data_IF_412415466063
#
_entry.id   IF_412415466063
#
_cell.length_a   1.000
_cell.length_b   1.000
_cell.length_c   1.000
_cell.angle_alpha   90.00
_cell.angle_beta   90.00
_cell.angle_gamma   90.00
#
_symmetry.space_group_name_H-M   'P 1'
#
loop_
_entity.id
_entity.type
_entity.pdbx_description
1 polymer ?
#
# COMPACT_ATOMS: atom_id res chain seq x y z
N UNK A 1 -26.57 -0.56 -7.54
CA UNK A 1 -26.31 -1.69 -6.64
C UNK A 1 -26.93 -1.23 -5.10
N UNK A 2 -27.54 -1.75 -4.29
CA UNK A 2 -27.50 -1.78 -2.84
C UNK A 2 -26.10 -1.17 -2.22
N UNK A 3 -25.99 0.04 -1.11
CA UNK A 3 -24.99 -0.23 -0.53
C UNK A 3 -24.30 -1.42 0.18
N UNK A 4 -25.31 -1.96 1.49
CA UNK A 4 -25.29 -3.46 1.90
C UNK A 4 -24.42 -4.26 0.71
N UNK A 5 -24.99 -4.22 -0.58
CA UNK A 5 -24.21 -5.58 -0.86
C UNK A 5 -23.08 -5.30 -1.66
N UNK A 6 -22.99 -3.79 -1.95
CA UNK A 6 -21.31 -3.18 -2.00
C UNK A 6 -20.29 -3.81 -1.08
N UNK A 7 -20.86 -3.37 0.32
CA UNK A 7 -19.65 -3.37 1.25
C UNK A 7 -19.69 -5.12 1.32
N UNK A 8 -20.78 -5.92 1.67
CA UNK A 8 -20.46 -7.38 1.21
C UNK A 8 -19.64 -7.94 0.40
N UNK A 9 -19.77 -7.69 -0.97
CA UNK A 9 -18.85 -7.71 -2.13
C UNK A 9 -17.63 -7.28 -2.26
N UNK A 10 -17.51 -6.00 -1.86
CA UNK A 10 -16.22 -5.76 -1.67
C UNK A 10 -15.54 -5.70 -0.64
N UNK A 11 -16.31 -6.23 0.80
CA UNK A 11 -15.16 -6.70 1.44
C UNK A 11 -14.84 -8.18 1.40
N UNK A 12 -15.74 -8.89 0.46
CA UNK A 12 -15.08 -10.72 -0.10
C UNK A 12 -13.93 -10.46 -0.83
N UNK A 13 -14.41 -9.16 -1.77
CA UNK A 13 -13.24 -9.12 -2.70
C UNK A 13 -11.73 -8.86 -2.11
N UNK A 14 -11.94 -8.28 -1.06
CA UNK A 14 -10.59 -7.91 -0.12
C UNK A 14 -10.20 -8.91 0.59
N UNK A 15 -11.00 -9.79 0.87
CA UNK A 15 -10.53 -10.99 1.82
C UNK A 15 -10.08 -12.34 0.60
N UNK A 16 -10.18 -12.61 -0.15
CA UNK A 16 -10.15 -12.82 -1.50
C UNK A 16 -8.54 -12.66 -1.84
N UNK A 17 -8.65 -11.32 -1.86
CA UNK A 17 -7.07 -10.93 -1.95
C UNK A 17 -6.16 -11.40 -0.90
N UNK A 18 -6.40 -10.88 -0.03
CA UNK A 18 -5.55 -11.02 1.44
C UNK A 18 -5.37 -12.67 1.41
N UNK A 19 -6.54 -13.39 1.78
CA UNK A 19 -6.03 -15.34 1.77
C UNK A 19 -5.16 -15.37 0.30
N UNK A 20 -5.42 -14.66 -0.73
CA UNK A 20 -3.97 -15.41 -1.68
C UNK A 20 -3.00 -14.32 -2.20
N UNK A 21 -2.64 -13.68 -1.56
CA UNK A 21 -1.53 -13.39 -0.89
C UNK A 21 -0.85 -13.93 -0.19
N UNK A 22 -1.49 -14.31 1.28
CA UNK A 22 -1.19 -15.01 2.55
C UNK A 22 -0.49 -16.66 1.59
N UNK A 23 -1.49 -16.81 1.37
CA UNK A 23 -1.53 -18.44 0.41
C UNK A 23 -0.41 -18.32 -0.42
N UNK A 24 -0.08 -17.29 -1.19
CA UNK A 24 1.50 -17.32 -2.19
C UNK A 24 2.73 -17.31 -1.63
N UNK A 25 2.13 -15.94 -0.22
CA UNK A 25 3.61 -16.16 0.79
C UNK A 25 4.30 -17.34 1.19
N UNK A 26 2.78 -17.80 1.91
CA UNK A 26 3.63 -19.48 2.70
C UNK A 26 4.18 -20.21 1.47
N UNK A 27 3.58 -20.68 0.55
CA UNK A 27 3.48 -21.95 -0.15
C UNK A 27 4.45 -21.38 -1.95
N UNK A 28 4.74 -20.14 -1.75
CA UNK A 28 5.75 -19.76 -3.02
C UNK A 28 6.65 -19.09 -2.05
N UNK A 29 6.89 -17.70 -1.23
CA UNK A 29 7.84 -16.85 -0.94
C UNK A 29 8.37 -17.58 -0.15
N UNK A 30 8.21 -17.82 1.04
CA UNK A 30 8.67 -18.97 2.09
C UNK A 30 9.49 -19.56 2.03
N UNK A 31 9.83 -20.54 0.36
CA UNK A 31 10.46 -20.89 0.48
C UNK A 31 11.73 -20.27 -0.10
N UNK A 32 11.87 -18.97 -0.52
CA UNK A 32 12.43 -18.25 -1.44
C UNK A 32 13.90 -18.12 -0.67
N UNK A 33 15.35 -18.08 -0.33
CA UNK A 33 15.92 -17.98 0.66
C UNK A 33 16.30 -16.38 0.24
N UNK A 34 16.86 -15.96 -0.51
CA UNK A 34 17.11 -15.04 -0.69
C UNK A 34 15.96 -13.56 -0.59
N UNK A 35 16.20 -12.75 0.37
CA UNK A 35 15.31 -11.65 0.99
C UNK A 35 14.74 -10.77 -0.24
N UNK A 36 15.94 -10.50 -1.25
CA UNK A 36 15.47 -9.43 -1.61
C UNK A 36 14.44 -10.03 -3.23
N UNK A 37 14.72 -11.21 -3.91
CA UNK A 37 13.80 -12.13 -4.40
C UNK A 37 12.94 -11.97 -4.28
N UNK A 38 12.41 -12.74 -2.43
CA UNK A 38 10.88 -12.88 -2.11
C UNK A 38 10.26 -11.57 -1.93
N UNK A 39 10.99 -9.97 -1.43
CA UNK A 39 10.31 -9.23 -1.40
C UNK A 39 9.64 -8.96 -2.78
N UNK A 40 10.76 -8.73 -3.81
CA UNK A 40 10.11 -7.99 -5.34
C UNK A 40 9.31 -9.24 -5.79
N UNK A 41 9.76 -10.38 -5.51
CA UNK A 41 8.40 -11.25 -6.18
C UNK A 41 7.09 -11.37 -5.45
N UNK A 42 7.08 -11.09 -4.17
CA UNK A 42 5.79 -10.94 -3.72
C UNK A 42 5.33 -9.29 -4.30
N UNK A 43 5.85 -8.17 -4.12
CA UNK A 43 5.59 -7.21 -4.71
C UNK A 43 5.05 -7.02 -6.22
N UNK A 44 5.40 -8.35 -7.36
CA UNK A 44 5.28 -8.18 -8.43
C UNK A 44 3.97 -8.80 -8.77
N UNK A 45 3.73 -9.82 -7.70
CA UNK A 45 2.42 -10.60 -7.49
C UNK A 45 1.49 -9.60 -7.02
N UNK A 46 1.39 -9.05 -6.15
CA UNK A 46 0.43 -8.36 -5.63
C UNK A 46 0.16 -6.47 -6.79
N UNK A 47 1.45 -6.21 -7.32
CA UNK A 47 0.92 -5.41 -7.95
C UNK A 47 0.36 -5.75 -9.49
N UNK A 48 0.48 -7.24 -10.10
CA UNK A 48 0.02 -7.42 -11.14
C UNK A 48 -1.41 -7.92 -10.85
N UNK A 49 -1.66 -8.53 -9.51
CA UNK A 49 -3.11 -8.20 -8.72
C UNK A 49 -4.23 -7.17 -9.16
N UNK A 50 -3.47 -5.97 -8.91
CA UNK A 50 -4.13 -4.76 -9.14
C UNK A 50 -4.08 -4.54 -10.20
N UNK A 51 -3.36 -4.36 -11.05
CA UNK A 51 -3.57 -4.34 -12.37
C UNK A 51 -4.20 -4.96 -13.32
N UNK A 52 -4.45 -6.55 -12.63
CA UNK A 52 -6.02 -6.95 -13.65
C UNK A 52 -7.02 -7.15 -12.78
N UNK A 53 -6.91 -6.40 -11.71
CA UNK A 53 -8.16 -5.85 -10.83
C UNK A 53 -8.68 -4.87 -11.90
N UNK A 54 -8.04 -3.73 -12.03
CA UNK A 54 -8.02 -2.57 -12.83
C UNK A 54 -8.42 -2.83 -13.74
N UNK A 55 -7.74 -3.97 -14.87
CA UNK A 55 -8.20 -4.11 -16.15
C UNK A 55 -9.60 -5.00 -16.33
N UNK A 56 -9.54 -5.64 -15.58
CA UNK A 56 -10.57 -6.63 -15.12
C UNK A 56 -12.04 -5.28 -14.96
N UNK A 57 -11.65 -4.82 -13.80
CA UNK A 57 -13.01 -3.43 -13.65
C UNK A 57 -13.18 -2.72 -15.03
N UNK A 58 -12.57 -2.28 -15.62
CA UNK A 58 -13.04 -1.40 -17.28
C UNK A 58 -13.63 -2.65 -17.98
N UNK A 59 -13.49 -3.82 -17.92
CA UNK A 59 -14.57 -4.87 -19.28
C UNK A 59 -15.21 -5.31 -18.43
N UNK A 60 -15.30 -5.11 -17.00
CA UNK A 60 -16.82 -5.95 -16.71
C UNK A 60 -17.40 -4.98 -15.49
N UNK A 61 -18.77 -4.17 -16.01
CA UNK A 61 -19.62 -3.08 -15.46
C UNK A 61 -20.42 -3.12 -14.10
N UNK A 62 -20.35 -4.72 -13.48
CA UNK A 62 -20.67 -5.03 -12.63
C UNK A 62 -19.26 -5.13 -11.62
N UNK A 63 -18.29 -4.81 -11.99
CA UNK A 63 -17.21 -4.93 -11.17
C UNK A 63 -16.85 -3.46 -10.58
N UNK A 64 -16.81 -2.69 -12.16
CA UNK A 64 -16.62 -1.16 -12.07
C UNK A 64 -17.70 -0.73 -11.03
N UNK A 65 -18.98 -1.05 -11.20
CA UNK A 65 -19.66 -0.42 -10.06
C UNK A 65 -19.84 -0.74 -8.42
N UNK A 66 -18.89 -1.76 -8.87
CA UNK A 66 -18.70 -2.47 -6.98
C UNK A 66 -17.50 -1.49 -6.45
N UNK A 67 -16.36 -1.31 -7.42
CA UNK A 67 -15.36 -0.28 -7.12
C UNK A 67 -15.22 0.87 -6.45
N UNK A 68 -16.49 1.25 -7.23
CA UNK A 68 -17.16 2.98 -6.88
C UNK A 68 -17.97 2.80 -6.39
N UNK A 69 -19.12 2.22 -6.00
CA UNK A 69 -20.04 2.58 -4.75
C UNK A 69 -19.49 1.64 -3.02
N UNK A 70 -18.52 0.58 -3.52
CA UNK A 70 -18.18 0.10 -2.11
C UNK A 70 -16.87 1.09 -1.47
N UNK A 71 -17.46 1.56 -0.29
CA UNK A 71 -17.21 2.64 0.80
C UNK A 71 -16.81 1.92 1.92
N UNK A 72 -15.73 2.18 2.88
CA UNK A 72 -15.72 2.02 4.11
C UNK A 72 -15.27 3.33 5.12
N UNK A 73 -16.69 3.47 5.56
CA UNK A 73 -16.67 4.97 6.16
C UNK A 73 -16.92 6.07 4.53
N UNK A 74 -15.89 6.67 4.85
CA UNK A 74 -15.22 8.06 3.67
C UNK A 74 -14.48 7.70 2.99
N UNK A 75 -13.75 6.77 2.76
CA UNK A 75 -12.74 6.02 2.21
C UNK A 75 -13.68 4.67 0.87
N UNK A 76 -13.34 5.42 -0.36
CA UNK A 76 -13.67 4.69 -0.95
C UNK A 76 -12.74 3.76 -1.38
N UNK A 77 -13.31 2.61 -2.02
CA UNK A 77 -13.26 0.79 -2.29
C UNK A 77 -11.78 1.36 -3.08
N UNK A 78 -11.74 1.62 -4.10
CA UNK A 78 -10.67 1.86 -4.90
C UNK A 78 -8.99 2.07 -4.14
N UNK A 79 -9.47 3.26 -3.65
CA UNK A 79 -8.40 3.75 -2.31
C UNK A 79 -7.68 2.37 -1.45
N UNK A 80 -8.63 1.64 -0.98
CA UNK A 80 -8.53 0.90 0.31
C UNK A 80 -7.61 -0.42 -0.40
N UNK A 81 -7.96 -0.60 -2.24
CA UNK A 81 -7.65 -1.98 -2.97
C UNK A 81 -6.10 -1.66 -3.52
N UNK A 82 -5.55 0.06 -3.19
CA UNK A 82 -4.26 0.57 -3.84
C UNK A 82 -3.39 0.50 -2.32
N UNK A 83 -4.10 0.40 -1.35
CA UNK A 83 -3.23 0.15 -0.34
C UNK A 83 -2.43 -1.38 0.35
N UNK A 84 -3.74 -2.39 -0.19
CA UNK A 84 -3.35 -3.38 -0.27
C UNK A 84 -1.54 -3.89 -0.52
N UNK A 85 -1.10 -3.76 -1.46
CA UNK A 85 0.27 -3.93 -1.95
C UNK A 85 1.02 -3.58 -0.88
N UNK A 86 0.71 -2.13 -0.40
CA UNK A 86 1.98 -1.37 0.68
C UNK A 86 1.61 -2.31 1.76
N UNK A 87 0.17 -2.24 2.32
CA UNK A 87 0.03 -3.19 3.58
C UNK A 87 1.05 -4.69 3.33
N UNK A 88 0.70 -5.22 2.27
CA UNK A 88 1.33 -6.67 1.86
C UNK A 88 3.06 -6.16 1.99
N UNK A 89 3.19 -5.27 1.87
CA UNK A 89 5.32 -5.22 1.58
C UNK A 89 5.77 -5.19 3.05
N UNK A 90 4.65 -4.97 4.29
CA UNK A 90 5.41 -5.11 5.46
C UNK A 90 5.76 -7.09 5.98
N UNK A 91 4.96 -7.56 5.13
CA UNK A 91 4.80 -8.83 5.94
C UNK A 91 5.95 -9.54 4.88
N UNK A 92 6.84 -8.73 3.74
CA UNK A 92 7.84 -9.22 3.13
C UNK A 92 9.47 -8.54 3.76
N UNK A 93 8.94 -7.46 4.14
CA UNK A 93 10.40 -7.00 5.09
C UNK A 93 11.14 -7.96 6.27
N UNK A 94 11.97 -7.67 5.95
CA UNK A 94 13.19 -8.52 7.00
C UNK A 94 12.82 -9.98 7.51
N UNK A 95 12.73 -9.84 8.17
CA UNK A 95 11.60 -11.54 8.74
C UNK A 95 10.59 -11.45 8.95
N UNK A 96 9.88 -10.13 8.50
CA UNK A 96 8.41 -10.18 8.43
C UNK A 96 8.17 -9.55 9.67
N UNK A 97 6.53 -8.31 9.50
CA UNK A 97 5.84 -8.19 10.71
C UNK A 97 6.34 -9.38 12.11
N UNK A 98 5.82 -10.38 11.89
CA UNK A 98 5.62 -11.23 13.19
C UNK A 98 6.94 -11.60 13.51
N UNK A 99 8.16 -11.69 12.95
CA UNK A 99 9.44 -11.60 13.59
C UNK A 99 10.02 -10.80 14.00
N UNK A 100 9.89 -9.33 13.51
CA UNK A 100 10.85 -8.41 13.62
C UNK A 100 9.76 -6.96 13.94
N UNK A 101 8.41 -7.08 13.96
CA UNK A 101 7.60 -6.29 13.84
C UNK A 101 7.16 -5.78 14.82
N UNK A 102 7.41 -6.73 16.48
CA UNK A 102 6.43 -6.57 17.44
C UNK A 102 7.05 -4.89 18.27
N UNK A 103 6.38 -5.24 19.39
CA UNK A 103 6.57 -3.84 19.80
C UNK A 103 7.72 -3.26 20.32
N UNK A 104 8.92 -4.56 20.49
CA UNK A 104 10.07 -3.99 20.56
C UNK A 104 10.97 -3.90 19.92
N UNK A 105 10.33 -4.09 18.62
CA UNK A 105 11.26 -3.23 17.19
C UNK A 105 12.31 -2.36 17.42
N UNK A 106 13.13 -2.41 16.47
CA UNK A 106 14.34 -1.31 16.48
C UNK A 106 13.51 -0.04 16.20
N UNK A 107 14.31 1.05 16.21
CA UNK A 107 13.61 2.06 15.57
C UNK A 107 13.91 1.79 13.93
N UNK A 108 15.29 1.58 13.40
CA UNK A 108 15.42 1.27 12.01
C UNK A 108 14.52 0.38 11.50
N UNK A 109 13.94 -0.51 12.10
CA UNK A 109 12.83 -0.97 11.30
C UNK A 109 11.66 -0.34 11.15
N UNK A 110 11.18 -0.03 12.45
CA UNK A 110 9.80 1.08 12.35
C UNK A 110 10.17 2.01 11.10
N UNK A 111 11.09 2.33 10.80
CA UNK A 111 11.26 3.48 10.15
C UNK A 111 11.21 2.75 8.48
N UNK A 112 12.23 1.74 8.64
CA UNK A 112 12.22 0.68 7.25
C UNK A 112 10.75 0.08 7.02
N UNK A 113 9.80 -0.17 7.94
CA UNK A 113 8.62 -0.26 7.64
C UNK A 113 7.72 0.84 6.80
N UNK A 114 7.05 1.96 7.40
CA UNK A 114 7.02 3.40 7.57
C UNK A 114 7.54 3.32 5.93
N UNK A 115 8.57 3.54 5.46
CA UNK A 115 9.46 3.65 3.98
C UNK A 115 8.83 3.05 3.05
N UNK A 116 8.57 1.78 3.44
CA UNK A 116 8.01 0.37 2.46
C UNK A 116 6.48 0.84 2.60
N UNK A 117 5.77 0.89 3.00
CA UNK A 117 4.32 1.67 3.03
C UNK A 117 4.02 2.54 1.77
N UNK A 118 4.95 3.47 2.57
CA UNK A 118 4.86 4.47 2.01
C UNK A 118 5.12 4.64 0.41
N UNK A 119 6.46 4.44 -0.39
CA UNK A 119 6.92 3.91 -1.26
C UNK A 119 6.03 2.97 -1.80
N UNK A 120 5.41 2.40 -1.57
CA UNK A 120 4.17 1.05 -2.42
C UNK A 120 2.85 1.52 -2.21
N UNK A 121 2.79 2.69 -1.60
CA UNK A 121 1.89 3.33 -1.47
C UNK A 121 1.62 4.29 -2.93
N UNK A 122 2.24 5.12 -2.81
CA UNK A 122 2.91 6.06 -4.13
C UNK A 122 3.11 5.16 -5.18
N UNK A 123 3.93 3.59 -5.35
CA UNK A 123 4.01 3.15 -6.44
C UNK A 123 2.87 2.90 -6.79
N UNK A 124 2.03 2.18 -6.23
CA UNK A 124 0.64 1.84 -6.86
C UNK A 124 -0.24 2.87 -7.33
N UNK A 125 0.15 4.14 -6.47
CA UNK A 125 -1.00 5.06 -7.38
C UNK A 125 -0.01 5.77 -8.70
N UNK A 126 0.92 5.76 -8.45
CA UNK A 126 1.40 5.81 -10.10
C UNK A 126 1.43 5.12 -11.01
N UNK A 127 2.05 3.85 -10.47
CA UNK A 127 1.73 2.43 -11.69
C UNK A 127 0.09 2.77 -12.31
N UNK A 128 -1.04 2.81 -11.48
CA UNK A 128 -2.11 2.84 -11.84
C UNK A 128 -2.74 4.06 -12.54
N UNK A 129 -2.47 5.05 -12.32
CA UNK A 129 -2.31 6.71 -13.14
C UNK A 129 -1.59 6.21 -14.51
N UNK A 130 -0.23 6.10 -14.53
CA UNK A 130 0.37 5.60 -15.46
C UNK A 130 0.03 4.39 -16.45
N UNK A 131 -0.33 3.89 -16.39
CA UNK A 131 -1.18 2.36 -17.03
C UNK A 131 -2.51 2.89 -17.52
N UNK A 132 -3.44 3.44 -16.45
CA UNK A 132 -4.63 4.28 -17.15
C UNK A 132 -4.28 5.31 -18.59
N UNK A 133 -3.28 6.04 -18.13
CA UNK A 133 -2.82 7.59 -19.28
C UNK A 133 -2.69 6.17 -20.52
N UNK A 134 -1.51 5.41 -20.11
CA UNK A 134 -0.87 4.60 -21.88
C UNK A 134 -2.20 3.75 -22.46
N UNK A 135 -3.31 3.25 -21.41
CA UNK A 135 -4.28 2.55 -21.94
C UNK A 135 -5.17 3.12 -23.14
N UNK A 136 -5.64 5.00 -22.42
CA UNK A 136 -5.77 5.17 -23.13
C UNK A 136 -5.74 6.20 -24.41
N UNK A 137 -4.34 5.79 -25.08
CA UNK A 137 -3.27 6.03 -25.84
C UNK A 137 -2.75 7.12 -26.14
N UNK A 138 -2.55 7.85 -25.01
CA UNK A 138 -1.47 8.93 -24.21
C UNK A 138 -0.11 8.95 -24.33
N UNK A 139 0.67 9.61 -24.21
CA UNK A 139 1.86 9.31 -24.81
C UNK A 139 2.98 9.50 -23.65
N UNK A 140 4.09 8.53 -23.13
CA UNK A 140 4.80 9.23 -21.93
C UNK A 140 5.10 10.74 -21.89
N UNK A 141 5.36 11.11 -23.04
CA UNK A 141 5.79 12.60 -23.07
C UNK A 141 4.47 13.49 -22.36
N UNK A 142 3.27 12.91 -22.94
CA UNK A 142 2.26 14.02 -22.41
C UNK A 142 1.80 13.94 -20.76
N UNK A 143 2.31 12.66 -20.26
CA UNK A 143 2.62 12.08 -19.09
C UNK A 143 3.23 13.12 -18.28
N UNK A 144 4.74 13.23 -18.98
CA UNK A 144 5.73 13.74 -18.10
C UNK A 144 5.20 15.02 -18.10
N UNK A 145 4.78 15.90 -19.17
CA UNK A 145 4.34 17.30 -18.69
C UNK A 145 2.89 17.57 -17.91
N UNK A 146 1.95 16.56 -18.02
CA UNK A 146 0.65 16.85 -16.81
C UNK A 146 1.44 16.62 -15.53
N UNK A 147 2.18 15.55 -15.32
CA UNK A 147 3.43 15.50 -13.85
C UNK A 147 3.64 16.83 -13.50
N UNK A 148 4.52 17.33 -14.37
CA UNK A 148 5.17 18.64 -14.43
C UNK A 148 4.45 19.82 -13.96
N UNK A 149 3.25 19.69 -14.71
CA UNK A 149 2.55 21.29 -15.01
C UNK A 149 1.57 21.07 -13.32
N UNK A 150 1.46 19.68 -13.03
CA UNK A 150 0.81 19.38 -11.84
C UNK A 150 1.54 19.48 -10.48
N UNK A 151 2.97 19.02 -10.59
CA UNK A 151 4.14 19.72 -9.62
C UNK A 151 4.20 20.73 -9.57
N UNK A 152 3.94 21.72 -10.33
CA UNK A 152 4.20 23.20 -10.12
C UNK A 152 3.36 23.68 -9.60
N UNK A 153 1.97 23.07 -10.02
CA UNK A 153 0.49 23.65 -9.32
C UNK A 153 0.52 23.48 -8.08
N UNK A 154 0.94 22.68 -7.31
CA UNK A 154 1.05 22.77 -5.75
C UNK A 154 1.51 23.51 -5.43
N UNK A 155 0.77 24.30 -4.57
CA UNK A 155 1.35 25.03 -3.66
C UNK A 155 2.13 24.69 -2.96
N UNK A 156 3.00 25.96 -2.45
CA UNK A 156 4.53 25.26 -1.54
C UNK A 156 4.09 25.58 0.28
N UNK A 157 3.18 25.86 0.43
CA UNK A 157 2.79 25.98 2.28
C UNK A 157 2.01 23.89 1.89
N UNK A 158 1.50 23.64 1.03
CA UNK A 158 0.76 22.25 1.19
C UNK A 158 2.47 21.25 0.75
N UNK A 159 3.39 21.57 0.12
CA UNK A 159 3.63 20.71 0.28
C UNK A 159 4.76 21.12 1.26
N UNK A 160 4.95 21.82 1.73
CA UNK A 160 5.49 22.33 3.67
C UNK A 160 4.14 21.54 4.69
N UNK A 161 3.31 21.21 4.43
CA UNK A 161 2.35 20.82 5.20
C UNK A 161 2.45 19.18 5.20
N UNK A 162 2.80 18.82 4.07
CA UNK A 162 2.96 17.33 3.68
C UNK A 162 3.94 16.67 4.34
N UNK A 163 5.34 17.52 4.29
CA UNK A 163 6.27 17.21 4.44
C UNK A 163 6.60 17.50 6.02
N UNK A 164 5.87 18.23 6.82
CA UNK A 164 5.46 18.69 8.10
C UNK A 164 5.18 17.18 8.77
N UNK A 165 3.83 16.82 8.50
CA UNK A 165 3.06 15.85 8.42
C UNK A 165 3.51 14.15 8.61
N UNK A 166 4.65 14.07 7.62
CA UNK A 166 5.40 12.85 7.61
C UNK A 166 6.57 13.37 8.76
N UNK A 167 7.32 14.69 9.14
CA UNK A 167 7.76 14.58 10.42
C UNK A 167 7.29 14.24 11.58
N UNK A 168 6.33 14.96 11.46
CA UNK A 168 5.09 14.84 12.81
C UNK A 168 5.27 13.03 12.93
N UNK A 169 4.91 12.71 12.28
CA UNK A 169 4.87 10.67 12.22
C UNK A 169 5.93 10.33 12.83
N UNK A 170 6.90 10.67 12.34
CA UNK A 170 8.45 10.25 13.10
C UNK A 170 8.68 10.56 13.70
N UNK A 171 8.27 11.42 14.56
CA UNK A 171 8.21 12.21 15.90
C UNK A 171 7.90 11.22 16.61
N UNK A 172 6.63 11.21 16.46
CA UNK A 172 5.40 10.48 17.38
C UNK A 172 6.16 8.93 17.53
N UNK A 173 6.50 8.83 16.51
CA UNK A 173 6.96 6.99 16.57
C UNK A 173 8.14 7.19 17.19
N UNK A 174 9.39 8.04 17.19
CA UNK A 174 10.45 8.09 17.79
C UNK A 174 10.11 8.52 19.21
N UNK A 175 9.30 9.35 19.84
CA UNK A 175 8.65 9.58 21.14
C UNK A 175 8.18 8.21 21.93
N UNK A 176 7.18 7.32 21.01
CA UNK A 176 6.47 6.61 21.46
C UNK A 176 8.01 5.05 21.49
N UNK A 177 8.92 5.00 20.71
CA UNK A 177 9.58 3.91 20.70
C UNK A 177 10.74 4.38 22.12
N UNK A 178 11.13 5.91 22.46
CA UNK A 178 11.85 6.10 23.96
C UNK A 178 11.25 5.98 24.74
N UNK A 179 9.28 5.68 24.76
CA UNK A 179 8.61 5.73 26.57
C UNK A 179 8.68 3.92 26.41
N UNK A 180 8.86 3.19 25.24
CA UNK A 180 8.61 1.84 25.11
C UNK A 180 10.34 1.31 26.19
N UNK A 181 10.97 1.70 25.50
CA UNK A 181 12.55 1.51 25.44
C UNK A 181 13.42 1.75 27.19
N UNK A 182 12.27 2.64 27.68
CA UNK A 182 12.53 3.53 28.79
C UNK A 182 11.87 2.96 29.94
N UNK A 183 10.70 1.93 29.62
CA UNK A 183 10.18 0.97 30.41
C UNK A 183 11.03 -0.09 31.74
N UNK A 184 11.51 -0.39 32.70
CA UNK A 184 12.07 -1.45 33.40
C UNK A 184 11.62 -2.37 33.12
N UNK A 185 12.96 -3.24 32.52
CA UNK A 185 11.84 -4.60 32.56
C UNK A 185 11.75 -5.29 34.11
N UNK A 186 10.17 -5.80 34.40
CA UNK A 186 10.29 -6.45 35.80
C UNK A 186 11.24 -7.48 36.23
N UNK A 187 11.82 -7.65 37.25
CA UNK A 187 12.60 -8.19 37.71
C UNK A 187 11.63 -10.04 37.43
N UNK A 188 12.47 -10.89 37.30
CA UNK A 188 12.00 -12.16 37.55
C UNK A 188 10.93 -12.51 39.06
#
# INVERSE_FOLDING_TARGET
MNNTMAFLLGGLLLLAWASLLLAFKLLCLDKIKCHFGRYSLGMIFAYGLLLLLYVASEHYPPLKALLLNWHIGRIPGGIILILVPAIYSIFLIGKGYFQEGNEKASFKWKLKMMASVFFNAFLALFVLVFFSFLRKGGTFSELATLIQASARSIPLGWLLAFVACWGLIVLIVWLDHKKSSSKPKPKK
#
